data_IF_631447425098
#
_entry.id   IF_631447425098
#
_cell.length_a   1.000
_cell.length_b   1.000
_cell.length_c   1.000
_cell.angle_alpha   90.00
_cell.angle_beta   90.00
_cell.angle_gamma   90.00
#
_symmetry.space_group_name_H-M   'P 1'
#
loop_
_entity.id
_entity.type
_entity.pdbx_description
1 polymer ?
#
# COMPACT_ATOMS: atom_id res chain seq x y z
N UNK A 1 -14.52 13.89 -15.19
CA UNK A 1 -14.82 12.51 -15.37
C UNK A 1 -16.50 12.02 -15.09
N UNK A 2 -16.85 12.69 -14.60
CA UNK A 2 -18.47 12.74 -14.45
C UNK A 2 -18.92 12.29 -12.99
N UNK A 3 -18.67 12.05 -12.39
CA UNK A 3 -18.53 11.25 -11.00
C UNK A 3 -18.85 12.49 -10.01
N UNK A 4 -19.96 12.30 -8.80
CA UNK A 4 -20.34 12.78 -7.84
C UNK A 4 -18.77 12.44 -6.55
N UNK A 5 -18.55 13.56 -6.15
CA UNK A 5 -17.75 13.49 -4.44
C UNK A 5 -17.92 13.75 -3.16
N UNK A 6 -18.02 13.15 -2.39
CA UNK A 6 -17.93 13.89 -0.78
C UNK A 6 -16.80 13.72 -0.33
N UNK A 7 -16.75 14.37 0.64
CA UNK A 7 -15.35 14.41 1.88
C UNK A 7 -15.95 12.85 2.90
N UNK A 8 -15.24 12.22 2.76
CA UNK A 8 -15.37 11.54 4.20
C UNK A 8 -14.66 11.72 5.38
N UNK A 9 -15.11 12.07 5.93
CA UNK A 9 -14.95 12.95 7.50
C UNK A 9 -15.33 12.09 8.46
N UNK A 10 -16.71 11.39 8.55
CA UNK A 10 -17.13 10.40 9.73
C UNK A 10 -17.77 9.36 9.22
N UNK A 11 -18.01 8.37 9.76
CA UNK A 11 -18.41 7.09 9.74
C UNK A 11 -19.88 6.67 8.33
N UNK A 12 -20.80 7.80 8.92
CA UNK A 12 -21.94 7.55 8.35
C UNK A 12 -21.68 8.04 6.48
N UNK A 13 -20.85 8.58 6.23
CA UNK A 13 -20.63 9.05 4.83
C UNK A 13 -19.80 7.78 4.18
N UNK A 14 -19.84 6.85 4.66
CA UNK A 14 -19.45 5.94 4.57
C UNK A 14 -20.11 4.70 3.34
N UNK A 15 -21.22 5.37 3.78
CA UNK A 15 -22.44 4.23 3.31
C UNK A 15 -23.72 5.49 2.01
N UNK A 16 -22.71 6.40 1.43
CA UNK A 16 -23.11 7.61 0.58
C UNK A 16 -22.20 7.17 -0.93
N UNK A 17 -21.34 5.98 -0.56
CA UNK A 17 -20.07 5.96 -2.19
C UNK A 17 -19.97 4.64 -1.63
N UNK A 18 -19.94 4.89 -3.40
CA UNK A 18 -19.70 3.37 -4.26
C UNK A 18 -18.47 2.90 -4.36
N UNK A 19 -16.89 4.17 -4.28
CA UNK A 19 -15.85 3.60 -3.98
C UNK A 19 -14.90 5.24 -3.54
N UNK A 20 -13.80 4.74 -2.45
CA UNK A 20 -13.19 5.57 -2.01
C UNK A 20 -11.55 5.55 -2.49
N UNK A 21 -11.29 6.82 -2.31
CA UNK A 21 -9.69 7.18 -2.57
C UNK A 21 -8.62 7.88 -1.33
N UNK A 22 -7.83 6.93 -1.06
CA UNK A 22 -7.04 7.44 -0.24
C UNK A 22 -5.86 8.57 -0.93
N UNK A 23 -5.68 9.61 -0.40
CA UNK A 23 -4.98 10.85 -1.57
C UNK A 23 -3.88 10.29 -0.56
N UNK A 24 -2.99 11.28 -1.35
CA UNK A 24 -1.44 11.28 -0.75
C UNK A 24 -1.55 12.17 0.73
N UNK A 25 -0.50 12.77 1.18
CA UNK A 25 0.11 13.47 1.80
C UNK A 25 0.78 13.21 3.41
N UNK A 26 0.28 13.04 4.63
CA UNK A 26 0.89 12.74 5.98
C UNK A 26 0.04 11.37 6.79
N UNK A 27 0.97 10.34 6.33
CA UNK A 27 0.46 9.06 6.81
C UNK A 27 -0.27 8.99 7.93
N UNK A 28 0.47 9.40 9.15
CA UNK A 28 0.70 9.30 10.34
C UNK A 28 -0.09 10.24 10.87
N UNK A 29 -0.46 11.29 10.13
CA UNK A 29 -1.23 12.68 11.08
C UNK A 29 -2.82 12.04 10.11
N UNK A 30 -2.67 10.95 9.03
CA UNK A 30 -4.50 10.71 9.05
C UNK A 30 -5.01 9.44 10.05
N UNK A 31 -3.79 8.57 10.02
CA UNK A 31 -4.10 7.58 11.38
C UNK A 31 -4.39 8.07 12.66
N UNK A 32 -3.20 9.06 12.88
CA UNK A 32 -3.80 9.63 14.57
C UNK A 32 -5.17 10.22 14.62
N UNK A 33 -5.43 11.10 13.34
CA UNK A 33 -6.45 11.48 13.26
C UNK A 33 -8.39 10.71 13.19
N UNK A 34 -7.60 9.42 12.81
CA UNK A 34 -8.99 8.55 12.94
C UNK A 34 -9.32 8.07 13.94
N UNK A 35 -8.34 8.06 15.15
CA UNK A 35 -8.54 7.07 16.28
C UNK A 35 -9.48 7.86 17.05
N UNK A 36 -9.66 9.31 17.06
CA UNK A 36 -10.61 10.07 17.99
C UNK A 36 -12.23 10.06 17.47
N UNK A 37 -12.69 9.51 15.95
CA UNK A 37 -13.88 9.38 16.03
C UNK A 37 -14.43 7.81 15.22
N UNK A 38 -14.09 6.61 15.72
CA UNK A 38 -14.27 5.64 15.33
C UNK A 38 -14.55 5.31 13.69
N UNK A 39 -13.98 6.26 12.92
CA UNK A 39 -13.95 6.29 11.38
C UNK A 39 -12.98 5.12 11.12
N UNK A 40 -11.94 5.13 11.86
CA UNK A 40 -10.50 3.95 11.50
C UNK A 40 -11.54 2.13 11.51
N UNK A 41 -11.68 2.08 12.29
CA UNK A 41 -12.75 0.77 12.15
C UNK A 41 -14.01 0.55 10.91
N UNK A 42 -14.72 1.67 11.04
CA UNK A 42 -15.56 1.34 9.67
C UNK A 42 -14.68 1.54 8.35
N UNK A 43 -13.30 2.15 7.99
CA UNK A 43 -12.84 2.40 7.08
C UNK A 43 -12.01 0.25 6.42
N UNK A 44 -11.94 0.26 7.44
CA UNK A 44 -11.62 -1.44 8.18
C UNK A 44 -12.57 -2.01 7.21
N UNK A 45 -13.53 -1.63 8.45
CA UNK A 45 -15.09 -2.82 7.65
C UNK A 45 -15.41 -2.08 6.43
N UNK A 46 -15.59 -1.43 5.89
CA UNK A 46 -15.66 -0.99 4.24
C UNK A 46 -14.61 -1.47 3.74
N UNK A 47 -13.35 -1.49 3.14
CA UNK A 47 -12.41 -2.20 2.30
C UNK A 47 -12.41 -3.89 2.59
N UNK A 48 -12.54 -4.28 3.77
CA UNK A 48 -12.06 -5.46 3.79
C UNK A 48 -13.01 -6.41 4.09
N UNK A 49 -14.41 -5.72 4.77
CA UNK A 49 -15.63 -6.57 4.74
C UNK A 49 -16.38 -6.43 3.33
N UNK A 50 -16.98 -5.16 3.53
CA UNK A 50 -17.64 -4.72 2.00
C UNK A 50 -17.03 -4.78 1.19
N UNK A 51 -15.94 -4.56 1.18
CA UNK A 51 -14.97 -4.89 -0.71
C UNK A 51 -15.15 -3.44 -1.21
N UNK A 52 -15.56 -2.40 -0.71
CA UNK A 52 -16.11 -0.67 -1.50
C UNK A 52 -14.49 -0.94 -2.18
N UNK A 53 -14.80 -0.59 -3.71
CA UNK A 53 -13.57 -0.43 -4.33
C UNK A 53 -12.48 0.70 -3.71
N UNK A 54 -11.67 0.45 -3.63
CA UNK A 54 -10.74 1.27 -2.46
C UNK A 54 -9.41 1.63 -3.72
N UNK A 55 -8.90 3.27 -3.37
CA UNK A 55 -7.55 3.29 -3.84
C UNK A 55 -6.41 4.16 -2.95
N UNK A 56 -5.54 3.72 -2.59
CA UNK A 56 -4.38 4.23 -1.79
C UNK A 56 -3.54 4.60 -2.97
N UNK A 57 -3.30 6.51 -2.63
CA UNK A 57 -2.03 6.75 -2.92
C UNK A 57 -1.49 7.63 -2.60
N UNK A 58 0.20 6.99 -2.72
CA UNK A 58 1.30 7.50 -2.05
C UNK A 58 0.76 6.97 -0.63
N UNK A 59 0.97 8.09 0.44
CA UNK A 59 0.49 7.98 1.85
C UNK A 59 -0.93 7.15 2.01
N UNK A 60 -1.70 7.17 1.18
CA UNK A 60 -3.02 6.52 1.03
C UNK A 60 -2.71 4.81 1.01
N UNK A 61 -1.77 4.34 -0.16
CA UNK A 61 -1.01 2.89 -0.60
C UNK A 61 -0.79 2.32 0.96
N UNK A 62 0.14 3.56 1.73
CA UNK A 62 0.91 3.07 3.27
C UNK A 62 -0.11 2.49 3.90
N UNK A 63 -1.63 3.73 4.18
CA UNK A 63 -2.60 3.42 5.52
C UNK A 63 -3.21 1.86 4.61
N UNK A 64 -3.22 1.54 3.54
CA UNK A 64 -3.75 -0.10 2.86
C UNK A 64 -2.89 -0.96 2.99
N UNK A 65 -1.49 -1.04 3.02
CA UNK A 65 -0.36 -2.21 3.40
C UNK A 65 -0.90 -2.91 4.69
N UNK A 66 -0.65 -4.16 4.80
CA UNK A 66 -0.46 -5.01 6.39
C UNK A 66 0.99 -4.60 6.61
N UNK A 67 2.03 -4.37 6.01
CA UNK A 67 3.71 -4.26 6.20
C UNK A 67 3.91 -2.72 5.74
N UNK A 68 4.83 -2.17 6.68
CA UNK A 68 5.82 -1.57 6.40
C UNK A 68 7.13 -0.91 7.32
N UNK A 69 8.08 -0.53 6.69
CA UNK A 69 9.53 -0.33 7.00
C UNK A 69 10.06 1.27 6.78
N UNK A 70 10.78 2.08 7.63
CA UNK A 70 11.39 2.92 7.22
C UNK A 70 11.27 4.40 8.28
N UNK A 71 12.07 5.14 8.27
CA UNK A 71 12.24 6.36 9.46
C UNK A 71 10.61 6.53 9.62
N UNK A 72 9.89 6.88 11.11
CA UNK A 72 8.39 6.93 11.40
C UNK A 72 7.90 5.63 11.63
N UNK A 73 8.00 4.60 10.75
CA UNK A 73 7.71 2.83 11.34
C UNK A 73 7.47 2.77 12.81
N UNK A 74 8.55 3.53 13.34
CA UNK A 74 8.26 3.33 14.74
C UNK A 74 7.02 4.27 15.64
N UNK A 75 5.71 3.69 15.15
CA UNK A 75 4.39 4.39 15.87
C UNK A 75 4.35 3.81 17.72
N UNK A 76 4.47 4.50 18.50
CA UNK A 76 4.84 3.69 20.25
C UNK A 76 3.57 4.06 20.38
N UNK A 77 2.53 4.16 20.15
CA UNK A 77 1.11 4.44 20.25
C UNK A 77 -0.09 4.68 18.74
N UNK A 78 0.09 3.27 18.25
CA UNK A 78 -1.37 3.19 17.06
C UNK A 78 -1.73 4.20 16.20
N UNK A 79 -0.48 4.28 15.00
CA UNK A 79 -0.90 4.33 13.74
C UNK A 79 -1.74 3.03 13.53
N UNK A 80 -2.78 2.56 13.58
CA UNK A 80 -3.07 1.09 12.78
C UNK A 80 -3.08 1.51 11.40
N UNK A 81 -2.51 0.52 10.86
CA UNK A 81 -2.79 0.37 9.12
C UNK A 81 -4.42 -0.10 9.03
N UNK A 82 -4.75 0.52 7.88
CA UNK A 82 -6.41 -0.39 7.41
C UNK A 82 -6.14 -1.69 6.90
N UNK A 83 -4.71 -2.36 5.92
CA UNK A 83 -4.26 -3.20 5.67
C UNK A 83 -5.22 -3.93 4.84
N UNK A 84 -5.44 -5.13 4.33
CA UNK A 84 -6.05 -5.47 3.16
C UNK A 84 -4.93 -5.59 1.93
N UNK A 85 -3.78 -5.07 2.06
CA UNK A 85 -2.65 -5.53 0.86
C UNK A 85 -1.37 -5.67 1.34
N UNK A 86 -1.37 -7.22 1.14
CA UNK A 86 -0.28 -7.80 1.37
C UNK A 86 1.14 -7.15 0.97
N UNK A 87 1.30 -6.59 1.35
CA UNK A 87 2.86 -5.92 0.48
C UNK A 87 3.90 -5.79 2.07
N UNK A 88 5.17 -5.87 1.50
CA UNK A 88 5.90 -4.84 2.30
C UNK A 88 6.50 -3.32 1.58
N UNK A 89 6.24 -2.57 2.47
CA UNK A 89 6.42 -0.70 1.98
C UNK A 89 7.30 -0.45 2.87
N UNK A 90 8.34 -0.04 1.60
CA UNK A 90 9.87 0.91 2.58
C UNK A 90 8.55 2.49 2.29
N UNK A 91 8.98 3.31 3.93
CA UNK A 91 8.46 4.38 3.56
C UNK A 91 9.49 5.40 3.10
N UNK A 92 8.86 6.30 2.26
CA UNK A 92 9.93 7.44 1.79
C UNK A 92 11.20 7.17 1.35
N UNK A 93 11.14 6.23 0.22
CA UNK A 93 11.98 5.47 -0.27
C UNK A 93 12.70 6.53 -1.19
N UNK A 94 12.19 7.41 -1.63
CA UNK A 94 12.76 8.60 -2.85
C UNK A 94 13.47 9.18 -2.40
N UNK A 95 13.12 10.26 -0.77
CA UNK A 95 13.93 10.84 -0.18
C UNK A 95 12.38 12.07 0.10
N UNK A 96 13.72 13.03 0.61
CA UNK A 96 12.13 14.62 0.99
C UNK A 96 11.32 14.95 -0.08
N UNK A 97 11.02 16.38 0.45
CA UNK A 97 9.78 16.91 -0.48
C UNK A 97 10.37 17.95 -1.72
N UNK A 98 11.73 18.06 -0.80
CA UNK A 98 12.29 19.15 -1.86
C UNK A 98 13.23 17.90 -2.96
N UNK A 99 12.71 16.47 -3.05
CA UNK A 99 13.23 15.76 -4.08
C UNK A 99 12.37 15.10 -4.83
N UNK A 100 11.43 16.12 -5.39
CA UNK A 100 9.97 15.55 -5.73
C UNK A 100 10.38 15.35 -7.20
N UNK A 101 10.08 14.39 -8.18
CA UNK A 101 10.74 14.25 -9.52
C UNK A 101 9.19 13.36 -10.30
N UNK A 102 9.48 13.66 -11.41
CA UNK A 102 8.62 12.90 -12.75
C UNK A 102 9.38 11.68 -13.02
N UNK A 103 8.37 10.31 -13.44
CA UNK A 103 9.90 9.43 -13.59
C UNK A 103 8.48 8.52 -14.65
N UNK A 104 9.03 8.08 -15.76
CA UNK A 104 8.15 7.57 -16.73
C UNK A 104 7.53 5.77 -16.10
N UNK A 105 6.52 5.16 -15.89
CA UNK A 105 5.70 4.39 -15.12
C UNK A 105 4.94 3.59 -16.23
N UNK A 106 4.79 2.25 -16.09
CA UNK A 106 3.61 1.68 -17.07
C UNK A 106 2.33 2.23 -16.50
N UNK A 107 1.11 1.78 -17.77
CA UNK A 107 0.22 2.66 -18.20
C UNK A 107 -1.09 1.47 -17.70
N UNK A 108 -1.98 1.82 -16.88
CA UNK A 108 -2.85 0.85 -16.72
C UNK A 108 -3.29 0.13 -17.83
N UNK A 109 -3.69 -1.37 -17.46
CA UNK A 109 -3.43 -2.44 -18.55
C UNK A 109 -4.78 -1.91 -19.15
N UNK A 110 -4.99 -2.07 -20.67
CA UNK A 110 -6.53 -2.06 -20.86
C UNK A 110 -7.77 -3.11 -20.83
N UNK A 111 -8.69 -3.27 -21.25
CA UNK A 111 -9.72 -3.89 -20.91
C UNK A 111 -9.35 -5.07 -22.31
N UNK A 112 -8.92 -6.21 -21.61
CA UNK A 112 -9.13 -7.36 -22.84
C UNK A 112 -7.65 -7.72 -22.89
N UNK A 113 -6.91 -7.20 -22.68
CA UNK A 113 -5.72 -7.37 -22.47
C UNK A 113 -5.15 -8.54 -21.66
N UNK A 114 -4.83 -9.57 -21.91
CA UNK A 114 -3.98 -10.62 -21.62
C UNK A 114 -3.25 -10.45 -22.05
N UNK A 115 -2.01 -9.66 -20.78
CA UNK A 115 -0.15 -9.87 -20.33
C UNK A 115 0.43 -9.54 -21.26
N UNK A 116 0.28 -8.76 -22.26
CA UNK A 116 1.18 -8.25 -23.38
C UNK A 116 0.65 -6.63 -23.80
N UNK A 117 1.44 -5.76 -23.38
CA UNK A 117 2.22 -4.79 -24.68
C UNK A 117 3.36 -4.10 -23.69
N UNK A 118 4.53 -4.39 -24.17
CA UNK A 118 5.68 -3.68 -24.10
C UNK A 118 5.78 -2.59 -25.13
N UNK A 119 4.15 -2.10 -24.69
CA UNK A 119 4.10 -0.71 -25.77
C UNK A 119 2.83 0.03 -25.68
N UNK A 120 2.65 0.01 -24.28
CA UNK A 120 1.62 1.19 -23.58
C UNK A 120 2.65 2.34 -23.61
N UNK A 121 1.99 3.21 -24.15
CA UNK A 121 2.57 4.79 -23.89
C UNK A 121 2.66 5.11 -21.98
N UNK A 122 3.85 5.26 -22.05
CA UNK A 122 4.45 5.59 -20.66
C UNK A 122 3.01 6.17 -19.79
N UNK A 123 3.22 6.33 -18.37
CA UNK A 123 2.62 7.34 -17.83
C UNK A 123 3.28 8.21 -16.94
N UNK A 124 3.03 9.46 -16.91
CA UNK A 124 4.22 10.72 -16.25
C UNK A 124 3.77 9.48 -14.75
N UNK A 125 4.28 9.61 -13.56
CA UNK A 125 4.32 8.92 -12.43
C UNK A 125 4.82 10.45 -11.52
N UNK A 126 4.39 10.71 -11.08
CA UNK A 126 4.94 11.91 -9.91
C UNK A 126 5.09 11.37 -8.19
N UNK A 127 6.27 11.61 -8.17
CA UNK A 127 6.92 10.92 -7.09
C UNK A 127 6.98 11.89 -6.14
N UNK A 128 6.29 12.26 -5.04
CA UNK A 128 7.00 12.85 -3.82
C UNK A 128 6.75 12.59 -2.38
N UNK A 129 8.04 12.40 -2.18
CA UNK A 129 8.63 11.62 -0.91
C UNK A 129 7.82 10.28 -0.96
N UNK A 130 7.77 9.60 -1.95
CA UNK A 130 7.14 8.79 -2.32
C UNK A 130 7.81 7.45 -1.76
N UNK A 131 7.01 6.48 -1.59
CA UNK A 131 6.92 4.51 -0.94
C UNK A 131 7.38 3.78 -2.09
N UNK A 132 8.26 3.15 -1.60
CA UNK A 132 8.18 1.89 -2.38
C UNK A 132 7.54 0.29 -2.34
N UNK A 133 7.01 0.10 -2.31
CA UNK A 133 6.51 -1.61 -2.59
C UNK A 133 8.01 -2.36 -2.81
N UNK A 134 8.43 -2.33 -1.57
CA UNK A 134 9.48 -4.14 -1.57
C UNK A 134 9.43 -5.14 -1.89
N UNK A 135 7.96 -5.75 -1.34
CA UNK A 135 7.46 -7.28 -1.72
C UNK A 135 5.98 -7.13 -1.98
N UNK A 136 5.56 -7.98 -2.60
CA UNK A 136 4.06 -8.46 -2.96
C UNK A 136 3.81 -9.77 -2.69
N UNK A 137 2.43 -9.64 -1.62
CA UNK A 137 2.10 -11.60 -1.54
C UNK A 137 1.95 -11.91 -2.72
N UNK A 138 1.31 -13.39 -2.66
CA UNK A 138 0.79 -14.25 -3.53
C UNK A 138 -0.66 -14.03 -4.28
N UNK A 139 -1.82 -13.20 -3.49
CA UNK A 139 -2.51 -12.35 -3.90
C UNK A 139 -2.58 -11.17 -4.72
N UNK A 140 -1.40 -10.77 -4.56
CA UNK A 140 -1.19 -9.24 -4.86
C UNK A 140 -0.58 -9.39 -6.57
N UNK A 141 -1.47 -8.64 -8.02
CA UNK A 141 -1.11 -8.26 -9.07
C UNK A 141 -0.39 -7.29 -9.07
N UNK A 142 0.79 -7.50 -9.47
CA UNK A 142 2.01 -6.29 -10.18
C UNK A 142 1.58 -5.92 -11.47
N UNK A 143 1.36 -4.43 -10.91
CA UNK A 143 0.76 -3.60 -12.12
C UNK A 143 2.10 -2.89 -12.89
N UNK A 144 2.64 -2.30 -11.93
CA UNK A 144 4.10 -1.28 -12.44
C UNK A 144 4.55 -1.52 -11.65
N UNK A 145 6.21 -1.32 -12.30
CA UNK A 145 7.57 -1.52 -11.70
C UNK A 145 8.29 -0.39 -12.17
N UNK A 146 9.20 0.19 -11.10
CA UNK A 146 10.24 0.98 -11.24
C UNK A 146 11.59 1.11 -11.51
N UNK A 147 12.75 1.33 -12.01
CA UNK A 147 13.84 1.23 -11.66
C UNK A 147 14.57 2.33 -10.90
N UNK A 148 14.83 2.52 -9.66
CA UNK A 148 15.11 3.82 -8.57
C UNK A 148 15.89 3.60 -7.53
N UNK A 149 17.05 4.55 -7.53
CA UNK A 149 17.84 4.50 -6.59
C UNK A 149 16.89 4.79 -4.78
N UNK A 150 17.33 3.85 -3.92
CA UNK A 150 16.81 4.70 -2.98
C UNK A 150 17.57 5.89 -2.18
N UNK A 151 16.95 6.74 -1.45
CA UNK A 151 17.22 7.86 -0.78
C UNK A 151 18.31 7.03 0.36
N UNK A 152 19.22 8.07 0.97
CA UNK A 152 20.29 7.40 1.79
C UNK A 152 19.94 6.58 3.50
N UNK A 153 18.49 7.22 3.28
CA UNK A 153 17.61 6.74 4.85
C UNK A 153 17.29 5.03 4.45
N UNK A 154 16.40 5.02 3.22
CA UNK A 154 16.13 4.12 2.28
C UNK A 154 16.87 2.92 2.18
N UNK A 155 18.47 3.38 1.68
CA UNK A 155 19.25 2.37 1.78
C UNK A 155 19.55 1.78 2.99
N UNK A 156 20.02 2.45 4.21
CA UNK A 156 20.17 2.11 5.52
C UNK A 156 19.39 1.09 5.75
N UNK A 157 17.97 1.47 5.64
CA UNK A 157 17.00 0.46 6.38
C UNK A 157 16.81 -0.72 5.51
N UNK A 158 17.80 -0.88 4.14
CA UNK A 158 16.98 -1.75 3.20
C UNK A 158 18.75 -2.92 3.74
N UNK A 159 19.44 -1.92 3.91
CA UNK A 159 20.49 -3.07 4.66
C UNK A 159 20.37 -3.61 5.69
N UNK A 160 20.08 -3.08 6.65
CA UNK A 160 19.03 -3.57 7.65
C UNK A 160 18.32 -4.69 7.74
N UNK A 161 17.59 -4.95 6.98
CA UNK A 161 16.38 -5.70 6.23
C UNK A 161 17.56 -6.94 5.61
N UNK A 162 17.77 -6.60 4.50
CA UNK A 162 19.21 -7.36 3.94
C UNK A 162 19.71 -8.47 5.12
N UNK A 163 20.37 -7.85 6.07
CA UNK A 163 21.10 -8.56 7.15
C UNK A 163 19.58 -8.96 8.17
N UNK A 164 19.26 -8.68 8.41
CA UNK A 164 17.88 -9.76 9.13
C UNK A 164 17.08 -10.90 8.34
N UNK A 165 16.92 -10.82 7.42
CA UNK A 165 16.74 -11.82 6.28
C UNK A 165 17.72 -12.91 6.03
N UNK A 166 18.87 -12.69 6.14
CA UNK A 166 20.12 -13.29 6.13
C UNK A 166 20.48 -14.13 7.64
N UNK A 167 19.75 -13.93 8.46
CA UNK A 167 19.55 -14.04 9.53
C UNK A 167 18.81 -15.36 10.03
N UNK A 168 17.86 -15.03 8.96
CA UNK A 168 16.64 -16.35 9.13
C UNK A 168 15.32 -15.37 10.14
N UNK A 169 15.37 -13.97 11.00
CA UNK A 169 14.51 -13.69 11.62
C UNK A 169 13.33 -13.57 10.44
N UNK A 170 12.12 -13.38 11.12
CA UNK A 170 11.10 -13.39 11.14
C UNK A 170 10.60 -12.45 11.29
N UNK A 171 9.62 -11.54 10.16
CA UNK A 171 8.86 -10.31 9.84
C UNK A 171 8.46 -9.06 11.43
N UNK A 172 8.19 -9.73 12.34
CA UNK A 172 7.52 -9.66 13.91
C UNK A 172 8.88 -8.75 14.38
N UNK A 173 10.07 -9.35 13.98
CA UNK A 173 10.97 -9.07 14.90
C UNK A 173 11.50 -7.63 14.09
N UNK A 174 11.36 -7.25 12.93
CA UNK A 174 12.25 -6.20 11.90
C UNK A 174 11.83 -5.10 11.56
N UNK A 175 11.26 -4.31 13.37
CA UNK A 175 11.24 -2.87 13.68
C UNK A 175 9.76 -2.52 12.74
N UNK A 176 8.93 -3.94 11.80
CA UNK A 176 8.05 -3.31 10.66
C UNK A 176 6.81 -3.32 11.68
N UNK A 177 5.66 -2.32 11.09
CA UNK A 177 4.56 -1.87 11.76
C UNK A 177 3.80 -3.12 11.13
N UNK A 178 3.24 -4.20 11.46
CA UNK A 178 1.88 -4.67 11.03
C UNK A 178 0.59 -4.22 11.44
N UNK A 179 0.06 -4.28 9.96
CA UNK A 179 -1.89 -4.06 10.48
C UNK A 179 -2.31 -4.95 11.66
N UNK A 180 -1.58 -5.83 12.32
CA UNK A 180 -2.05 -6.82 13.32
C UNK A 180 -1.36 -6.28 14.58
N UNK A 181 -0.95 -5.16 14.73
CA UNK A 181 -0.80 -4.73 16.57
C UNK A 181 -2.13 -4.05 16.88
N UNK A 182 -2.97 -5.23 17.16
CA UNK A 182 -4.27 -4.86 18.20
C UNK A 182 -4.05 -4.79 19.26
N UNK A 183 -4.47 -3.24 20.03
CA UNK A 183 -4.58 -3.30 21.26
C UNK A 183 -5.25 -4.60 22.00
N UNK A 184 -4.89 -5.64 22.53
CA UNK A 184 -5.94 -6.69 23.91
C UNK A 184 -5.22 -5.69 24.80
N UNK A 185 -6.00 -4.72 25.31
CA UNK A 185 -5.41 -4.77 26.81
C UNK A 185 -6.28 -5.29 27.68
N UNK A 186 -5.78 -6.77 27.55
CA UNK A 186 -5.86 -8.14 28.71
C UNK A 186 -4.94 -8.52 28.85
N UNK A 187 -4.35 -8.21 29.91
CA UNK A 187 -3.21 -8.85 31.00
C UNK A 187 -3.47 -10.32 30.06
N UNK A 188 -2.40 -11.13 29.90
CA UNK A 188 -1.88 -12.64 29.53
C UNK A 188 -2.17 -13.31 31.17
N UNK A 189 -3.49 -13.97 31.11
CA UNK A 189 -3.54 -15.10 31.53
C UNK A 189 -4.12 -16.20 30.50
N UNK A 190 -3.50 -17.14 31.50
CA UNK A 190 -3.18 -18.70 30.59
C UNK A 190 -4.72 -19.02 30.37
N UNK A 191 -3.98 -19.99 28.84
CA UNK A 191 -5.29 -21.14 28.50
C UNK A 191 -6.53 -20.68 27.99
N UNK A 192 -6.82 -20.78 26.68
CA UNK A 192 -7.66 -21.41 25.96
C UNK A 192 -7.16 -21.54 24.36
N UNK A 193 -6.73 -22.95 23.98
CA UNK A 193 -6.52 -23.05 22.51
C UNK A 193 -7.47 -23.05 21.76
N UNK A 194 -6.80 -22.61 20.94
CA UNK A 194 -6.95 -21.94 18.84
C UNK A 194 -6.18 -23.25 18.41
N UNK A 195 -6.48 -23.62 18.01
CA UNK A 195 -6.12 -24.83 17.48
C UNK A 195 -5.41 -24.34 16.06
N UNK A 196 -4.01 -24.24 15.95
CA UNK A 196 -2.67 -23.96 15.33
C UNK A 196 -2.92 -24.75 14.08
N UNK A 197 -3.40 -25.22 13.03
CA UNK A 197 -3.85 -25.64 11.73
C UNK A 197 -4.17 -24.51 10.81
N UNK A 198 -4.74 -23.63 11.31
CA UNK A 198 -5.49 -22.82 9.57
C UNK A 198 -4.40 -21.56 9.78
N UNK A 199 -3.46 -21.34 10.49
CA UNK A 199 -2.43 -20.38 10.27
C UNK A 199 -1.24 -20.87 8.97
N UNK A 200 -1.23 -21.14 7.82
CA UNK A 200 -0.69 -20.86 6.94
C UNK A 200 0.83 -20.19 7.29
N UNK A 201 1.96 -20.61 7.24
CA UNK A 201 2.75 -19.64 7.30
C UNK A 201 3.62 -18.73 6.58
N UNK A 202 3.87 -17.97 6.72
CA UNK A 202 4.13 -16.74 5.96
C UNK A 202 4.99 -18.16 4.96
N UNK A 203 5.04 -17.83 3.77
CA UNK A 203 5.58 -17.76 2.29
C UNK A 203 7.43 -18.16 3.02
N UNK A 204 7.67 -19.80 2.42
CA UNK A 204 9.18 -19.21 2.86
C UNK A 204 9.97 -18.78 1.69
N UNK A 205 11.03 -17.84 2.04
CA UNK A 205 11.65 -17.20 1.01
C UNK A 205 11.52 -15.46 0.27
N UNK A 206 11.89 -14.86 2.05
CA UNK A 206 11.94 -12.77 1.77
C UNK A 206 12.66 -13.02 0.84
N UNK A 207 12.68 -12.48 -0.28
CA UNK A 207 13.78 -12.28 -1.46
C UNK A 207 13.58 -10.58 -1.89
N UNK A 208 14.21 -9.44 -1.36
CA UNK A 208 14.41 -8.31 -1.17
C UNK A 208 14.73 -7.74 -3.24
N UNK A 209 14.20 -6.55 -3.40
CA UNK A 209 15.17 -6.65 -5.46
C UNK A 209 16.20 -6.05 -5.04
N UNK A 210 17.25 -6.93 -5.74
CA UNK A 210 18.73 -6.82 -6.12
C UNK A 210 19.05 -5.61 -6.39
N UNK A 211 20.34 -5.06 -5.72
CA UNK A 211 20.62 -3.99 -6.50
C UNK A 211 21.56 -4.03 -8.06
N UNK A 212 21.39 -3.30 -9.02
CA UNK A 212 21.87 -3.75 -10.08
C UNK A 212 23.16 -3.64 -9.95
N UNK A 213 24.57 -4.59 -10.55
CA UNK A 213 25.44 -4.28 -10.26
C UNK A 213 26.23 -2.78 -10.35
N UNK A 214 26.86 -2.33 -10.09
CA UNK A 214 27.85 -1.23 -9.63
C UNK A 214 27.14 -0.11 -9.63
N UNK A 215 25.64 0.07 -8.85
CA UNK A 215 24.48 1.08 -8.87
C UNK A 215 23.86 0.55 -7.44
N UNK A 216 23.60 1.27 -6.66
CA UNK A 216 22.36 1.54 -5.54
C UNK A 216 21.06 1.03 -6.02
N UNK A 217 20.78 1.00 -7.29
CA UNK A 217 19.13 1.41 -7.97
C UNK A 217 18.77 -0.26 -7.76
N UNK A 218 17.51 0.15 -7.46
CA UNK A 218 16.92 -1.63 -7.71
C UNK A 218 15.69 -1.33 -8.49
N UNK A 219 14.91 -2.39 -9.16
CA UNK A 219 13.36 -2.74 -9.37
C UNK A 219 12.75 -2.69 -8.31
N UNK A 220 11.78 -1.45 -7.88
CA UNK A 220 10.81 -1.67 -7.02
C UNK A 220 9.59 -1.24 -7.60
N UNK A 221 8.13 -2.39 -6.87
CA UNK A 221 6.90 -2.29 -7.42
C UNK A 221 6.90 -0.57 -7.31
N UNK A 222 5.87 -0.30 -8.01
CA UNK A 222 4.97 1.41 -8.14
C UNK A 222 3.44 0.83 -8.27
N UNK A 223 3.15 0.13 -8.52
CA UNK A 223 1.42 -0.09 -8.57
C UNK A 223 1.26 -1.65 -8.78
N UNK A 224 0.04 -1.87 -7.55
CA UNK A 224 -0.76 -3.14 -7.20
C UNK A 224 -2.00 -2.56 -7.28
N UNK A 225 -2.65 -4.36 -7.41
CA UNK A 225 -3.74 -4.21 -7.00
C UNK A 225 -4.47 -5.78 -6.54
N UNK A 226 -4.91 -5.78 -5.70
CA UNK A 226 -5.18 -6.91 -4.98
C UNK A 226 -7.01 -6.71 -4.77
N UNK A 227 -8.35 -7.42 -5.35
CA UNK A 227 -8.84 -7.39 -5.46
C UNK A 227 -10.02 -6.46 -5.49
N UNK A 228 -10.66 -5.48 -4.85
CA UNK A 228 -11.01 -4.18 -4.51
C UNK A 228 -9.92 -3.06 -4.16
N UNK A 229 -9.12 -3.31 -3.93
CA UNK A 229 -8.01 -2.37 -3.52
C UNK A 229 -7.02 -2.08 -4.65
N UNK A 230 -6.95 -0.47 -5.20
CA UNK A 230 -5.70 -0.46 -5.98
C UNK A 230 -4.32 0.42 -5.04
N UNK A 231 -3.12 0.52 -5.27
CA UNK A 231 -2.53 1.37 -4.88
C UNK A 231 -1.26 1.64 -5.66
N UNK A 232 -1.29 3.10 -5.80
CA UNK A 232 0.14 3.61 -6.65
C UNK A 232 1.23 4.17 -5.43
N UNK A 233 2.32 4.31 -5.74
CA UNK A 233 3.51 5.08 -4.81
C UNK A 233 3.68 6.75 -5.51
N UNK A 234 3.12 6.55 -6.68
CA UNK A 234 3.07 7.95 -7.28
C UNK A 234 1.71 9.15 -7.40
N UNK A 235 1.45 9.94 -7.54
CA UNK A 235 0.19 11.19 -7.51
C UNK A 235 0.13 11.05 -8.95
N UNK A 236 -0.93 10.27 -9.13
CA UNK A 236 -2.15 10.37 -10.28
C UNK A 236 -2.49 11.43 -10.26
N UNK A 237 -3.01 12.10 -9.38
CA UNK A 237 -4.02 13.47 -9.14
C UNK A 237 -3.23 14.45 -9.68
N UNK A 238 -1.65 14.82 -9.48
CA UNK A 238 -0.71 15.56 -9.81
C UNK A 238 -0.96 15.43 -11.35
N UNK A 239 -1.41 14.82 -12.40
CA UNK A 239 -0.99 14.99 -13.87
C UNK A 239 -2.03 15.09 -14.13
N UNK A 240 -2.29 15.69 -15.94
CA UNK A 240 -2.72 15.84 -16.87
C UNK A 240 -3.44 14.14 -17.12
N UNK A 241 -3.24 13.25 -16.55
CA UNK A 241 -2.98 12.03 -17.19
C UNK A 241 -4.29 11.27 -16.49
N UNK A 242 -5.42 11.19 -17.09
CA UNK A 242 -6.46 10.42 -16.64
C UNK A 242 -6.68 8.92 -16.07
N UNK A 243 -5.54 7.88 -17.41
CA UNK A 243 -5.51 6.92 -17.41
C UNK A 243 -6.25 5.62 -16.16
N UNK A 244 -4.98 6.14 -14.97
CA UNK A 244 -5.34 5.66 -13.93
C UNK A 244 -6.69 6.11 -13.05
N UNK A 245 -6.96 7.40 -13.18
CA UNK A 245 -8.71 7.46 -12.87
C UNK A 245 -9.62 6.85 -13.58
N UNK A 246 -9.39 6.25 -15.02
CA UNK A 246 -10.59 5.84 -15.61
C UNK A 246 -10.14 4.06 -14.85
N UNK A 247 -9.26 3.87 -14.84
CA UNK A 247 -9.26 2.10 -14.74
C UNK A 247 -9.63 2.13 -13.29
N UNK A 248 -9.47 2.88 -12.36
CA UNK A 248 -10.26 2.76 -11.09
C UNK A 248 -11.87 2.99 -10.90
N UNK A 249 -12.10 4.11 -12.26
CA UNK A 249 -13.58 4.28 -12.51
C UNK A 249 -14.36 2.83 -12.64
N UNK A 250 -13.53 2.55 -13.83
CA UNK A 250 -13.75 1.10 -14.25
C UNK A 250 -14.10 -0.39 -12.78
N UNK A 251 -13.18 -0.27 -11.51
CA UNK A 251 -13.13 -0.76 -10.77
C UNK A 251 -14.36 -0.82 -10.11
N UNK A 252 -14.79 0.50 -10.02
CA UNK A 252 -16.31 0.89 -9.40
C UNK A 252 -17.68 0.40 -10.04
N UNK A 253 -16.99 0.56 -11.03
CA UNK A 253 -18.45 0.61 -12.31
C UNK A 253 -18.71 -1.14 -12.15
N UNK A 254 -17.50 -1.73 -12.58
CA UNK A 254 -17.80 -3.48 -12.34
C UNK A 254 -18.15 -3.83 -10.94
N UNK A 255 -18.16 -3.32 -9.93
CA UNK A 255 -18.37 -3.56 -8.36
C UNK A 255 -19.75 -3.20 -8.20
N UNK A 256 -19.91 -2.21 -8.77
CA UNK A 256 -21.88 -1.97 -8.72
C UNK A 256 -22.53 -3.11 -9.60
N UNK A 257 -21.98 -3.36 -10.62
CA UNK A 257 -22.86 -4.50 -11.80
C UNK A 257 -22.46 -5.33 -11.37
N UNK A 258 -21.54 -5.92 -10.32
CA UNK A 258 -21.54 -7.96 -9.97
C UNK A 258 -22.79 -7.90 -8.19
N UNK A 259 -22.88 -6.43 -7.73
CA UNK A 259 -23.67 -6.23 -7.00
C UNK A 259 -25.10 -6.44 -7.15
N UNK A 260 -25.76 -6.49 -8.46
CA UNK A 260 -27.20 -6.72 -8.56
C UNK A 260 -27.40 -7.64 -8.92
#
# INVERSE_FOLDING_TARGET
>A
MGCDTIQVKMPAQLNQIDGIIFPGGESTAMGLIGTHNGIWTELQHTVLKRKLPTWGTCAGMVLLTERCVGTSAVIENGQSLIGGLDVLVCRNYFGSQVSSFELPTPAPPLPGDSHSSELGESYPGVFIRAPAILLAGSGVEVLGKVIAKPCRQAAATLQDLDKKIALGETVITMSVVDALHRETGVPRTAEKDVSVSDVQPPSKGLSLPGAAEGSDAREVICVVKKDNILCTAFHPELTNDRRWHEYFLNMVRQSLDEGK
#
